data_IF_643296706960
#
_entry.id   IF_643296706960
#
_cell.length_a   1.000
_cell.length_b   1.000
_cell.length_c   1.000
_cell.angle_alpha   90.00
_cell.angle_beta   90.00
_cell.angle_gamma   90.00
#
_symmetry.space_group_name_H-M   'P 1'
#
loop_
_entity.id
_entity.type
_entity.pdbx_description
1 polymer ?
#
# COMPACT_ATOMS: atom_id res chain seq x y z
N UNK A 1 12.62 -9.06 24.20
CA UNK A 1 12.37 -10.66 24.32
C UNK A 1 10.62 -11.07 23.10
N UNK A 2 11.18 -12.11 22.44
CA UNK A 2 10.00 -12.51 21.61
C UNK A 2 10.38 -13.81 21.61
N UNK A 3 9.53 -15.01 21.90
CA UNK A 3 9.57 -16.36 22.05
C UNK A 3 11.06 -16.92 22.48
N UNK A 4 11.21 -16.29 23.65
CA UNK A 4 12.54 -16.23 24.20
C UNK A 4 13.97 -15.71 23.56
N UNK A 5 14.22 -15.18 22.43
CA UNK A 5 14.94 -14.34 21.27
C UNK A 5 14.81 -12.90 22.29
N UNK A 6 16.60 -12.86 22.32
CA UNK A 6 16.34 -10.96 22.07
C UNK A 6 16.92 -10.12 21.07
N UNK A 7 15.88 -9.11 21.21
CA UNK A 7 15.42 -8.61 19.36
C UNK A 7 16.08 -7.03 19.81
N UNK A 8 17.48 -6.59 19.36
CA UNK A 8 17.76 -5.07 19.50
C UNK A 8 16.81 -4.03 18.37
N UNK A 9 16.38 -3.60 18.87
CA UNK A 9 15.32 -1.91 18.51
C UNK A 9 16.54 -1.25 18.23
N UNK A 10 16.85 -1.42 17.09
CA UNK A 10 18.33 0.06 16.08
C UNK A 10 17.42 0.83 15.66
N UNK A 11 17.13 1.98 15.77
CA UNK A 11 16.38 2.76 14.91
C UNK A 11 16.63 2.93 13.21
N UNK A 12 17.88 2.80 13.52
CA UNK A 12 18.53 3.25 11.79
C UNK A 12 18.06 1.98 10.79
N UNK A 13 17.92 0.92 11.66
CA UNK A 13 17.52 -0.75 11.45
C UNK A 13 16.16 -1.03 11.22
N UNK A 14 15.34 -0.11 11.89
CA UNK A 14 14.09 -0.56 12.26
C UNK A 14 12.80 -0.16 11.57
N UNK A 15 12.64 -0.69 10.31
CA UNK A 15 11.24 0.33 9.53
C UNK A 15 10.16 -0.42 9.75
N UNK A 16 9.96 -0.36 11.14
CA UNK A 16 8.14 -0.77 11.56
C UNK A 16 6.98 0.20 10.86
N UNK A 17 6.11 -0.57 11.05
CA UNK A 17 4.58 0.06 10.78
C UNK A 17 3.55 -0.18 11.51
N UNK A 18 2.80 0.49 11.86
CA UNK A 18 1.70 0.05 13.10
C UNK A 18 0.28 1.18 12.42
N UNK A 19 -0.45 0.60 13.01
CA UNK A 19 -1.78 0.84 12.58
C UNK A 19 -2.73 0.25 13.05
N UNK A 20 -3.77 0.63 13.58
CA UNK A 20 -4.80 0.14 13.84
C UNK A 20 -6.18 0.34 13.46
N UNK A 21 -6.96 -0.70 12.93
CA UNK A 21 -8.03 -0.36 12.14
C UNK A 21 -9.82 -0.73 12.88
N UNK A 22 -10.14 0.20 12.88
CA UNK A 22 -11.56 0.21 13.94
C UNK A 22 -13.16 -0.01 13.05
N UNK A 23 -14.21 -0.55 12.90
CA UNK A 23 -15.03 -0.68 12.17
C UNK A 23 -16.03 -1.93 12.54
N UNK A 24 -17.21 -1.83 11.87
CA UNK A 24 -18.01 -3.25 12.10
C UNK A 24 -17.00 -3.99 10.42
N UNK A 25 -16.65 -4.08 9.63
CA UNK A 25 -16.50 -5.24 8.85
C UNK A 25 -15.11 -4.53 8.24
N UNK A 26 -14.79 -5.42 7.04
CA UNK A 26 -13.12 -4.96 6.31
C UNK A 26 -13.75 -3.78 5.32
N UNK A 27 -12.55 -3.62 4.11
CA UNK A 27 -13.31 -3.19 2.98
C UNK A 27 -12.80 -4.31 1.92
N UNK A 28 -13.55 -3.72 1.03
CA UNK A 28 -13.38 -4.83 -0.45
C UNK A 28 -12.74 -3.38 -1.81
N UNK A 29 -12.07 -3.94 -2.35
CA UNK A 29 -10.19 -4.07 -1.75
C UNK A 29 -10.04 -3.95 -0.62
N UNK A 30 -9.29 -4.63 -0.09
CA UNK A 30 -8.41 -4.64 0.94
C UNK A 30 -7.19 -4.07 0.59
N UNK A 31 -6.48 -3.28 0.51
CA UNK A 31 -4.96 -2.81 0.36
C UNK A 31 -4.52 -1.72 1.27
N UNK A 32 -3.89 -2.46 1.87
CA UNK A 32 -2.45 -1.69 2.61
C UNK A 32 -0.96 -2.01 2.41
N UNK A 33 -0.27 -0.89 1.84
CA UNK A 33 1.32 -0.43 1.87
C UNK A 33 2.17 0.13 2.48
N UNK A 34 2.58 0.11 3.32
CA UNK A 34 3.43 1.09 3.97
C UNK A 34 5.12 0.63 3.73
N UNK A 35 5.72 1.75 3.83
CA UNK A 35 7.62 1.61 4.16
C UNK A 35 8.35 3.17 4.69
N UNK A 36 9.56 2.79 5.04
CA UNK A 36 10.07 3.85 5.53
C UNK A 36 11.42 3.39 5.01
N UNK A 37 11.69 2.26 4.82
CA UNK A 37 13.14 1.67 4.12
C UNK A 37 13.57 2.38 2.55
N UNK A 38 13.53 3.34 2.29
CA UNK A 38 13.43 4.07 1.15
C UNK A 38 15.00 4.44 0.88
N UNK A 39 15.27 4.25 -0.42
CA UNK A 39 16.54 4.68 -1.02
C UNK A 39 16.54 5.34 -2.22
N UNK A 40 17.19 6.52 -2.25
CA UNK A 40 16.77 7.56 -3.90
C UNK A 40 18.12 6.32 -4.87
N UNK A 41 17.53 5.79 -6.27
CA UNK A 41 18.38 5.34 -6.58
C UNK A 41 18.88 6.08 -7.68
N UNK A 42 18.69 7.24 -7.62
CA UNK A 42 19.34 8.45 -8.77
C UNK A 42 20.85 8.80 -7.42
N UNK A 43 20.45 9.13 -6.34
CA UNK A 43 21.59 9.72 -5.30
C UNK A 43 22.19 8.49 -5.10
N UNK A 44 22.11 7.30 -4.75
CA UNK A 44 22.32 6.13 -3.83
C UNK A 44 22.23 6.00 -2.68
N UNK A 45 21.59 7.27 -2.02
CA UNK A 45 21.55 8.02 -0.61
C UNK A 45 19.72 7.27 -0.04
N UNK A 46 20.10 7.01 1.51
CA UNK A 46 19.15 6.78 2.31
C UNK A 46 18.18 8.24 2.51
N UNK A 47 16.51 7.67 1.79
CA UNK A 47 15.75 8.44 2.09
C UNK A 47 15.52 8.68 3.79
N UNK A 48 16.32 10.27 4.96
CA UNK A 48 15.91 9.88 6.16
C UNK A 48 14.90 10.59 7.22
N UNK A 49 13.94 11.14 6.36
CA UNK A 49 12.64 12.12 6.20
C UNK A 49 11.41 12.14 5.32
N UNK A 50 11.46 10.78 4.86
CA UNK A 50 10.92 9.74 3.93
C UNK A 50 9.54 8.31 4.52
N UNK A 51 8.46 8.31 3.97
CA UNK A 51 7.82 7.57 4.65
C UNK A 51 6.24 7.29 3.40
N UNK A 52 6.23 6.20 3.15
CA UNK A 52 5.19 5.93 1.84
C UNK A 52 4.21 5.21 2.44
N UNK A 53 2.69 5.77 2.22
CA UNK A 53 1.41 4.76 2.97
C UNK A 53 0.71 4.61 2.02
N UNK A 54 -0.47 3.67 1.14
CA UNK A 54 -1.28 3.81 0.30
C UNK A 54 -2.42 2.41 1.03
N UNK A 55 -3.72 2.93 1.46
CA UNK A 55 -4.09 2.41 2.17
C UNK A 55 -5.68 2.63 1.95
N UNK A 56 -7.12 1.74 1.91
CA UNK A 56 -7.85 1.64 1.66
C UNK A 56 -8.93 0.87 0.64
N UNK A 57 -9.90 1.24 -0.14
CA UNK A 57 -10.72 0.63 -1.55
C UNK A 57 -11.96 0.70 -1.27
N UNK A 58 -12.89 0.67 -0.37
CA UNK A 58 -14.70 1.50 -0.42
C UNK A 58 -14.93 2.27 0.38
N UNK A 59 -14.46 3.45 0.84
CA UNK A 59 -15.09 3.86 1.47
C UNK A 59 -16.66 4.57 1.44
N UNK A 60 -17.30 5.11 2.14
CA UNK A 60 -18.97 5.36 2.28
C UNK A 60 -19.14 6.45 2.27
N UNK A 61 -20.07 7.19 1.20
CA UNK A 61 -20.25 8.58 1.63
C UNK A 61 -21.43 9.01 1.13
N UNK A 62 -22.47 9.39 2.27
CA UNK A 62 -23.76 9.59 2.44
C UNK A 62 -24.26 8.43 2.28
N UNK A 63 -23.60 7.21 2.64
CA UNK A 63 -24.65 5.95 2.43
C UNK A 63 -24.30 5.21 0.93
N UNK A 64 -23.67 5.66 -0.02
CA UNK A 64 -23.26 5.18 -1.02
C UNK A 64 -21.76 4.90 -0.77
N UNK A 65 -21.17 3.62 -1.38
CA UNK A 65 -19.96 3.06 -1.28
C UNK A 65 -19.55 3.31 -2.31
N UNK A 66 -17.76 4.25 -2.44
CA UNK A 66 -17.17 4.29 -3.89
C UNK A 66 -16.12 3.28 -4.19
N UNK A 67 -16.45 2.38 -4.50
CA UNK A 67 -15.64 1.61 -4.82
C UNK A 67 -14.36 1.93 -5.60
N UNK A 68 -12.92 0.70 -5.18
CA UNK A 68 -11.36 1.23 -5.42
C UNK A 68 -10.90 2.26 -5.12
N UNK A 69 -11.31 3.32 -4.00
CA UNK A 69 -10.64 4.43 -4.02
C UNK A 69 -9.42 4.45 -3.04
N UNK A 70 -8.13 4.45 -3.05
CA UNK A 70 -6.91 4.39 -2.33
C UNK A 70 -6.79 6.08 -1.63
N UNK A 71 -6.56 5.95 -0.56
CA UNK A 71 -5.98 6.98 0.27
C UNK A 71 -4.15 7.37 0.29
N UNK A 72 -3.11 7.74 -1.00
CA UNK A 72 -1.85 7.53 -0.46
C UNK A 72 -1.30 8.79 -0.05
N UNK A 73 -0.48 8.60 0.91
CA UNK A 73 0.60 9.54 1.46
C UNK A 73 2.43 9.51 1.20
N UNK A 74 3.07 10.17 0.59
CA UNK A 74 4.56 9.56 0.11
C UNK A 74 4.86 11.27 1.29
N UNK A 75 5.26 11.13 1.85
CA UNK A 75 6.51 12.28 2.96
C UNK A 75 7.93 11.82 2.60
N UNK A 76 8.11 12.93 1.28
CA UNK A 76 9.49 12.81 0.73
C UNK A 76 10.48 14.07 1.31
N UNK A 77 11.13 13.67 1.66
CA UNK A 77 12.45 14.21 2.17
C UNK A 77 11.90 15.69 2.83
N UNK A 78 10.92 15.74 3.75
CA UNK A 78 10.21 16.83 4.24
C UNK A 78 9.17 17.32 3.52
N UNK A 79 8.54 16.98 2.30
CA UNK A 79 7.63 17.46 1.71
C UNK A 79 6.45 16.45 1.51
N UNK A 80 5.31 16.56 1.84
CA UNK A 80 3.97 15.74 1.58
C UNK A 80 3.47 15.66 -0.25
N UNK A 81 3.40 14.61 -0.41
CA UNK A 81 3.11 14.01 -1.73
C UNK A 81 1.62 13.63 -1.17
N UNK A 82 0.37 13.89 -1.54
CA UNK A 82 -1.29 12.83 -1.01
C UNK A 82 -1.37 13.21 -2.40
N UNK A 83 -2.63 12.32 -2.31
CA UNK A 83 -3.38 11.62 -3.58
C UNK A 83 -4.96 11.08 -2.79
N UNK A 84 -5.24 11.97 -2.00
CA UNK A 84 -6.85 11.88 -1.46
C UNK A 84 -7.65 12.13 -2.20
N UNK A 85 -8.97 11.18 -2.82
CA UNK A 85 -10.07 11.30 -3.60
C UNK A 85 -11.22 12.44 -2.59
N UNK A 86 -11.22 12.45 -1.37
CA UNK A 86 -11.76 13.53 -0.65
C UNK A 86 -11.64 14.81 -0.40
N UNK A 87 -10.10 15.01 -0.95
CA UNK A 87 -10.10 16.40 -1.65
C UNK A 87 -10.43 16.59 -3.26
N UNK A 88 -11.71 16.69 -3.28
CA UNK A 88 -11.97 17.17 -4.67
C UNK A 88 -11.47 18.07 -5.54
N UNK A 89 -10.98 19.31 -4.85
CA UNK A 89 -10.50 20.05 -5.30
C UNK A 89 -8.99 20.20 -6.28
N UNK A 90 -8.64 18.48 -5.64
CA UNK A 90 -6.96 18.30 -6.00
C UNK A 90 -6.78 17.63 -7.24
N UNK A 91 -7.75 16.97 -8.13
CA UNK A 91 -8.30 16.07 -9.33
C UNK A 91 -7.20 14.95 -9.30
N UNK A 92 -7.53 14.22 -8.10
CA UNK A 92 -6.75 13.14 -7.73
C UNK A 92 -7.46 12.33 -8.64
N UNK A 93 -6.36 11.54 -9.18
CA UNK A 93 -6.61 10.24 -10.16
C UNK A 93 -5.56 9.22 -9.52
N UNK A 94 -6.39 8.09 -9.57
CA UNK A 94 -5.61 6.64 -9.02
C UNK A 94 -5.91 5.50 -9.79
N UNK A 95 -5.06 4.58 -9.97
CA UNK A 95 -5.03 3.26 -10.68
C UNK A 95 -4.30 2.53 -9.93
N UNK A 96 -4.93 1.31 -9.97
CA UNK A 96 -4.51 -0.02 -8.75
C UNK A 96 -4.77 -1.03 -9.12
N UNK A 97 -3.52 -2.56 -8.97
CA UNK A 97 -3.89 -3.40 -8.76
C UNK A 97 -3.09 -4.56 -8.13
N UNK A 98 -3.12 -5.72 -8.49
CA UNK A 98 -2.31 -6.85 -7.42
C UNK A 98 -2.73 -7.99 -8.05
N UNK A 99 -1.89 -8.78 -8.38
CA UNK A 99 -2.17 -9.79 -9.39
C UNK A 99 -0.86 -10.81 -8.18
N UNK A 100 -1.72 -12.13 -7.71
CA UNK A 100 -1.14 -13.04 -7.44
C UNK A 100 -0.43 -13.55 -8.19
N UNK A 101 0.96 -14.05 -7.80
CA UNK A 101 2.26 -14.82 -8.25
C UNK A 101 2.37 -16.31 -8.43
N UNK A 102 2.77 -16.97 -8.79
CA UNK A 102 3.74 -18.28 -8.46
C UNK A 102 4.82 -18.48 -7.65
N UNK A 103 5.38 -17.17 -7.46
CA UNK A 103 6.54 -16.65 -7.19
C UNK A 103 6.57 -15.56 -5.86
N UNK A 104 6.26 -14.29 -6.91
CA UNK A 104 5.63 -13.18 -6.45
C UNK A 104 4.92 -12.64 -6.57
N UNK A 105 4.22 -12.51 -5.28
CA UNK A 105 2.39 -11.29 -5.50
C UNK A 105 2.87 -9.74 -5.90
N UNK A 106 2.28 -9.14 -6.81
CA UNK A 106 2.70 -8.12 -7.45
C UNK A 106 1.79 -6.95 -6.94
N UNK A 107 1.72 -5.80 -7.00
CA UNK A 107 1.14 -4.48 -6.63
C UNK A 107 1.63 -3.68 -7.83
N UNK A 108 0.79 -2.95 -8.01
CA UNK A 108 0.73 -1.22 -8.68
C UNK A 108 -0.03 -0.51 -8.41
N UNK A 109 0.59 0.65 -8.35
CA UNK A 109 -0.44 2.15 -8.20
C UNK A 109 0.05 3.07 -8.69
N UNK A 110 -0.92 3.42 -9.77
CA UNK A 110 -0.36 4.71 -10.46
C UNK A 110 -1.39 5.96 -10.49
N UNK A 111 -0.76 7.26 -9.37
CA UNK A 111 -1.45 7.82 -8.85
C UNK A 111 -1.20 9.57 -9.59
N UNK A 112 -2.36 10.58 -9.88
CA UNK A 112 -1.68 11.87 -10.32
C UNK A 112 -2.78 13.00 -9.27
N UNK A 113 -2.24 14.55 -9.34
CA UNK A 113 -3.13 15.23 -8.98
C UNK A 113 -2.60 16.30 -10.13
N UNK A 114 -2.78 17.83 -9.42
CA UNK A 114 -2.25 18.62 -10.34
C UNK A 114 -1.21 18.94 -10.29
N UNK A 115 0.01 18.81 -9.53
CA UNK A 115 0.77 19.19 -9.15
C UNK A 115 2.11 18.18 -9.23
N UNK A 116 1.75 16.47 -9.48
CA UNK A 116 2.71 15.59 -9.06
C UNK A 116 2.21 14.02 -9.83
N UNK A 117 2.75 13.27 -10.10
CA UNK A 117 2.49 11.87 -10.75
C UNK A 117 3.46 11.21 -9.66
N UNK A 118 2.66 9.84 -9.24
CA UNK A 118 3.51 8.56 -8.73
C UNK A 118 3.05 7.35 -8.78
N UNK A 119 4.21 6.94 -9.90
CA UNK A 119 4.03 5.27 -10.02
C UNK A 119 4.81 4.10 -8.85
N UNK A 120 4.30 3.47 -8.48
CA UNK A 120 4.42 2.15 -7.41
C UNK A 120 4.23 0.67 -8.62
N UNK A 121 5.72 0.05 -8.22
CA UNK A 121 5.38 -1.19 -8.44
C UNK A 121 6.06 -1.99 -7.00
N UNK A 122 5.31 -3.07 -6.33
CA UNK A 122 6.19 -3.59 -5.31
C UNK A 122 5.68 -5.37 -5.94
N UNK A 123 6.38 -5.87 -5.00
CA UNK A 123 6.49 -7.75 -5.15
C UNK A 123 6.62 -8.11 -3.71
N UNK A 124 5.97 -9.02 -3.21
CA UNK A 124 6.58 -9.73 -1.72
C UNK A 124 6.28 -11.57 -2.13
N UNK A 125 7.29 -11.81 -1.47
CA UNK A 125 7.72 -13.30 -2.25
C UNK A 125 6.31 -14.13 -1.74
N UNK A 126 5.40 -14.92 -1.84
CA UNK A 126 4.48 -15.50 -2.00
C UNK A 126 4.79 -16.45 -0.34
N UNK A 127 6.13 -17.55 -0.52
CA UNK A 127 6.61 -17.96 0.58
C UNK A 127 6.49 -17.33 2.11
N UNK A 128 6.83 -16.03 1.59
CA UNK A 128 7.33 -14.83 2.80
C UNK A 128 5.98 -13.85 3.45
N UNK A 129 4.59 -14.41 2.48
CA UNK A 129 3.59 -14.16 3.17
C UNK A 129 2.62 -14.92 3.26
N UNK A 130 1.95 -14.27 4.26
CA UNK A 130 0.46 -15.11 4.78
C UNK A 130 -0.82 -15.15 4.69
N UNK A 131 -1.63 -15.80 4.53
CA UNK A 131 -3.03 -15.90 4.39
C UNK A 131 -3.66 -15.23 5.73
N UNK A 132 -4.45 -14.40 6.04
CA UNK A 132 -4.24 -13.76 7.39
C UNK A 132 -6.38 -14.39 7.24
N UNK A 133 -6.73 -15.10 8.71
CA UNK A 133 -7.92 -15.81 8.77
C UNK A 133 -8.84 -14.61 9.98
N UNK A 134 -9.36 -13.85 8.96
CA UNK A 134 -10.05 -12.41 9.79
C UNK A 134 -11.51 -13.27 9.61
N UNK A 135 -12.18 -12.88 10.91
CA UNK A 135 -13.62 -12.55 10.77
C UNK A 135 -14.14 -11.09 11.12
N UNK A 136 -15.09 -10.36 10.71
CA UNK A 136 -15.76 -9.23 11.00
C UNK A 136 -16.27 -9.17 12.25
N UNK A 137 -16.21 -8.84 12.62
CA UNK A 137 -17.10 -7.98 14.22
C UNK A 137 -18.28 -8.49 14.13
N UNK A 138 -19.19 -8.95 12.80
CA UNK A 138 -20.18 -9.16 12.31
C UNK A 138 -20.36 -11.04 12.08
N UNK A 139 -19.43 -11.45 12.58
CA UNK A 139 -19.18 -13.11 12.76
C UNK A 139 -19.04 -13.69 11.37
N UNK A 140 -18.69 -12.53 10.22
CA UNK A 140 -18.33 -12.94 9.04
C UNK A 140 -17.53 -13.07 8.41
N UNK A 141 -16.74 -13.94 7.96
CA UNK A 141 -15.66 -14.20 7.11
C UNK A 141 -15.92 -13.77 5.52
N UNK A 142 -15.48 -12.38 4.69
CA UNK A 142 -15.72 -12.84 3.94
C UNK A 142 -14.63 -12.86 2.54
N UNK A 143 -13.26 -12.44 3.32
CA UNK A 143 -12.21 -12.51 2.43
C UNK A 143 -11.87 -14.34 2.62
N UNK A 144 -11.62 -14.96 1.85
CA UNK A 144 -10.98 -16.27 1.99
C UNK A 144 -9.29 -16.16 1.13
N UNK A 145 -8.85 -14.73 0.81
CA UNK A 145 -7.61 -14.91 0.46
C UNK A 145 -6.86 -13.10 0.74
N UNK A 146 -6.83 -13.09 1.91
CA UNK A 146 -6.47 -11.71 2.79
C UNK A 146 -4.77 -12.10 2.97
N UNK A 147 -3.72 -11.51 1.59
CA UNK A 147 -2.68 -11.85 1.98
C UNK A 147 -2.08 -10.79 2.70
N UNK A 148 -1.39 -10.82 3.46
CA UNK A 148 -0.38 -10.38 4.35
C UNK A 148 1.43 -10.36 4.67
N UNK A 149 1.67 -9.36 4.16
CA UNK A 149 3.44 -9.59 3.99
C UNK A 149 4.21 -8.68 4.99
N UNK A 150 5.45 -8.24 4.85
CA UNK A 150 6.22 -7.24 5.85
C UNK A 150 7.69 -7.56 4.80
N UNK A 151 7.85 -8.06 3.83
CA UNK A 151 9.30 -8.07 3.24
C UNK A 151 9.22 -7.44 2.10
N UNK A 152 8.32 -6.90 1.64
CA UNK A 152 7.56 -6.10 0.01
C UNK A 152 8.78 -5.08 -0.38
N UNK A 153 8.95 -5.47 -1.33
CA UNK A 153 10.08 -4.68 -1.96
C UNK A 153 9.96 -4.41 -3.17
N UNK A 154 10.50 -3.22 -4.24
CA UNK A 154 10.34 -2.78 -5.35
C UNK A 154 10.31 -1.31 -5.55
N UNK A 155 9.97 -0.49 -5.90
CA UNK A 155 10.08 0.71 -6.93
C UNK A 155 9.13 2.21 -6.86
N UNK A 156 9.38 3.39 -6.79
CA UNK A 156 8.70 4.49 -6.39
C UNK A 156 9.17 5.51 -7.49
N UNK A 157 8.51 5.88 -8.35
CA UNK A 157 8.98 7.07 -9.41
C UNK A 157 8.03 8.29 -9.13
N UNK A 158 8.69 9.49 -8.16
CA UNK A 158 8.00 10.53 -8.43
C UNK A 158 8.45 11.51 -9.30
N UNK A 159 7.06 12.25 -10.03
CA UNK A 159 7.75 12.53 -10.64
C UNK A 159 6.28 14.02 -10.67
N UNK A 160 6.81 15.57 -11.23
CA UNK A 160 6.28 16.31 -11.51
C UNK A 160 4.75 16.29 -12.52
N UNK A 161 4.04 17.13 -12.30
CA UNK A 161 3.07 16.92 -13.20
C UNK A 161 3.03 16.55 -15.01
N UNK A 162 4.24 17.39 -15.45
CA UNK A 162 4.60 17.45 -16.99
C UNK A 162 5.19 16.05 -16.93
N UNK A 163 5.92 15.15 -16.21
CA UNK A 163 6.66 13.96 -16.26
C UNK A 163 7.97 14.42 -15.72
N UNK A 164 8.62 15.24 -15.43
CA UNK A 164 9.74 15.43 -15.30
C UNK A 164 10.15 14.40 -13.47
N UNK A 165 10.87 13.68 -13.61
CA UNK A 165 11.52 12.97 -12.65
C UNK A 165 12.04 13.86 -11.39
N UNK A 166 11.62 13.37 -10.16
CA UNK A 166 11.62 14.37 -9.34
C UNK A 166 12.91 13.02 -8.13
N UNK A 167 12.29 11.93 -8.35
CA UNK A 167 13.49 10.83 -8.04
C UNK A 167 12.92 9.80 -8.27
N UNK A 168 13.92 8.44 -7.83
CA UNK A 168 13.43 7.04 -8.51
C UNK A 168 14.04 6.28 -7.03
N UNK A 169 13.03 5.77 -6.50
CA UNK A 169 13.15 5.39 -5.26
C UNK A 169 13.29 3.59 -4.72
N UNK A 170 14.27 3.17 -4.75
CA UNK A 170 14.11 1.90 -4.09
C UNK A 170 12.98 1.80 -2.67
N UNK A 171 12.19 0.36 -2.43
CA UNK A 171 11.46 0.30 -1.31
C UNK A 171 11.63 -1.04 -1.06
N UNK A 172 11.97 -1.32 0.23
CA UNK A 172 12.45 -2.14 1.04
C UNK A 172 11.17 -2.29 2.10
N UNK A 173 11.40 -3.75 2.53
CA UNK A 173 10.44 -3.72 4.30
C UNK A 173 9.09 -3.49 4.23
N UNK A 174 8.52 -3.46 2.44
CA UNK A 174 7.29 -2.85 3.12
C UNK A 174 6.03 -3.60 3.42
N UNK A 175 5.26 -3.37 4.39
CA UNK A 175 4.16 -3.64 4.54
C UNK A 175 3.37 -3.79 3.76
N UNK A 176 2.67 -4.89 3.39
CA UNK A 176 2.07 -5.16 2.08
C UNK A 176 0.71 -6.59 2.05
N UNK A 177 -0.56 -5.67 1.89
CA UNK A 177 -1.53 -6.28 2.36
C UNK A 177 -2.61 -6.47 0.92
N UNK A 178 -3.24 -7.21 0.71
CA UNK A 178 -4.16 -7.66 -0.59
C UNK A 178 -5.52 -8.58 -0.19
N UNK A 179 -6.78 -7.91 -0.14
CA UNK A 179 -7.98 -9.06 -0.30
C UNK A 179 -8.47 -8.78 -1.05
N UNK A 180 -9.45 -9.41 -1.74
CA UNK A 180 -11.64 -8.39 -1.76
C UNK A 180 -12.02 -10.06 -1.40
N UNK A 181 -13.46 -9.69 -1.39
CA UNK A 181 -14.30 -10.20 -0.89
C UNK A 181 -14.57 -11.73 -2.14
N UNK A 182 -14.54 -12.92 -1.67
CA UNK A 182 -14.81 -13.76 -2.14
C UNK A 182 -16.26 -13.47 -3.65
N UNK A 183 -17.12 -12.84 -3.37
CA UNK A 183 -18.16 -12.17 -4.46
C UNK A 183 -17.10 -11.18 -5.23
N UNK A 184 -16.65 -10.39 -4.92
CA UNK A 184 -16.21 -9.55 -5.87
C UNK A 184 -14.72 -10.07 -6.97
N UNK A 185 -14.11 -11.11 -6.05
CA UNK A 185 -13.03 -11.48 -7.08
C UNK A 185 -13.63 -12.37 -8.40
N UNK A 186 -15.18 -12.89 -8.28
CA UNK A 186 -15.57 -14.00 -9.40
C UNK A 186 -16.10 -12.79 -10.59
N UNK A 187 -16.24 -11.41 -10.31
CA UNK A 187 -16.95 -10.15 -10.91
C UNK A 187 -15.66 -9.98 -11.92
N UNK A 188 -14.50 -10.00 -11.27
CA UNK A 188 -13.06 -9.18 -11.94
C UNK A 188 -12.81 -10.13 -12.86
N UNK A 189 -13.06 -11.48 -12.65
CA UNK A 189 -12.66 -12.18 -13.96
C UNK A 189 -13.64 -12.36 -15.22
N UNK A 190 -13.36 -11.16 -16.16
CA UNK A 190 -14.16 -10.94 -16.85
C UNK A 190 -12.74 -11.17 -18.28
N UNK A 191 -13.43 -12.54 -19.00
CA UNK A 191 -11.98 -13.20 -20.08
C UNK A 191 -11.38 -11.91 -21.04
#
# INVERSE_FOLDING_TARGET
ELDGVEYEVIPEKSFGYADKNWGGDFTSPWLWISSCNLTSLITGKKLNNSAFEAGGGKPKAFGISLPRKLLIGFYYEGKMYEYNFARFWNNVRVDFGFKEGEVDNEWYINCSNWNSKLELKLYCKRDEMMLFNYEAPTGKKLHTRLWNGGSGYGEIKLMKKDGTLIDHIKVENAGCEYGEYDDDRTHNVID
#
